data_IF_163877019159
#
_entry.id   IF_163877019159
#
_cell.length_a   1.000
_cell.length_b   1.000
_cell.length_c   1.000
_cell.angle_alpha   90.00
_cell.angle_beta   90.00
_cell.angle_gamma   90.00
#
_symmetry.space_group_name_H-M   'P 1'
#
loop_
_entity.id
_entity.type
_entity.pdbx_description
1 polymer ?
#
# COMPACT_ATOMS: atom_id res chain seq x y z
N UNK A 1 20.91 31.37 -53.18
CA UNK A 1 21.13 30.56 -54.09
C UNK A 1 21.43 28.77 -53.80
N UNK A 2 20.68 28.52 -54.77
CA UNK A 2 20.24 27.37 -55.10
C UNK A 2 21.56 26.38 -54.74
N UNK A 3 21.21 25.60 -53.85
CA UNK A 3 22.19 24.35 -53.88
C UNK A 3 22.80 23.64 -55.26
N UNK A 4 24.17 23.29 -55.48
CA UNK A 4 24.69 22.79 -57.25
C UNK A 4 24.16 21.26 -57.33
N UNK A 5 23.30 20.72 -58.24
CA UNK A 5 23.65 19.62 -58.39
C UNK A 5 24.26 18.87 -58.39
N UNK A 6 24.91 18.39 -57.41
CA UNK A 6 25.50 17.01 -57.35
C UNK A 6 26.25 16.61 -55.75
N UNK A 7 26.12 17.34 -54.86
CA UNK A 7 26.56 17.17 -53.71
C UNK A 7 25.08 16.67 -52.92
N UNK A 8 24.73 15.40 -52.68
CA UNK A 8 25.55 14.58 -52.06
C UNK A 8 24.42 13.50 -52.39
N UNK A 9 25.20 12.33 -53.03
CA UNK A 9 24.58 11.13 -52.82
C UNK A 9 24.46 10.06 -52.11
N UNK A 10 26.00 10.37 -50.92
CA UNK A 10 25.68 9.65 -49.69
C UNK A 10 24.78 10.01 -48.46
N UNK A 11 24.53 11.47 -48.60
CA UNK A 11 24.00 11.67 -47.47
C UNK A 11 22.60 11.56 -48.01
N UNK A 12 21.74 11.98 -49.33
CA UNK A 12 20.96 11.09 -49.82
C UNK A 12 20.32 10.05 -49.10
N UNK A 13 21.35 9.39 -49.69
CA UNK A 13 21.45 7.52 -49.47
C UNK A 13 20.82 7.71 -47.96
N UNK A 14 21.52 8.04 -47.03
CA UNK A 14 21.13 7.79 -45.61
C UNK A 14 20.38 8.10 -45.06
N UNK A 15 19.81 9.93 -45.22
CA UNK A 15 18.59 10.46 -45.54
C UNK A 15 17.02 9.45 -45.87
N UNK A 16 17.39 8.97 -47.00
CA UNK A 16 16.57 7.49 -47.22
C UNK A 16 16.09 6.49 -46.76
N UNK A 17 17.55 5.87 -46.67
CA UNK A 17 17.58 4.78 -45.90
C UNK A 17 17.33 4.29 -44.45
N UNK A 18 17.49 5.58 -43.66
CA UNK A 18 17.09 5.52 -42.33
C UNK A 18 15.75 5.40 -42.02
N UNK A 19 14.96 6.34 -42.73
CA UNK A 19 13.02 5.67 -42.81
C UNK A 19 12.79 4.45 -43.27
N UNK A 20 13.29 4.23 -44.57
CA UNK A 20 13.22 3.04 -45.31
C UNK A 20 13.32 1.67 -44.19
N UNK A 21 14.47 1.86 -43.29
CA UNK A 21 15.24 0.86 -42.63
C UNK A 21 14.00 0.15 -41.41
N UNK A 22 13.55 1.18 -40.69
CA UNK A 22 12.34 0.96 -39.74
C UNK A 22 11.23 0.16 -40.36
N UNK A 23 10.87 0.68 -41.60
CA UNK A 23 9.37 0.56 -42.23
C UNK A 23 9.41 -1.01 -43.08
N UNK A 24 10.81 -1.36 -43.80
CA UNK A 24 10.88 -2.35 -44.12
C UNK A 24 10.91 -3.24 -43.09
N UNK A 25 11.68 -3.44 -41.86
CA UNK A 25 11.64 -4.31 -40.47
C UNK A 25 10.21 -4.04 -40.03
N UNK A 26 9.45 -2.87 -39.99
CA UNK A 26 8.06 -3.58 -39.75
C UNK A 26 7.03 -3.88 -39.96
N UNK A 27 7.20 -4.26 -41.60
CA UNK A 27 7.07 -4.84 -42.71
C UNK A 27 6.85 -6.20 -42.25
N UNK A 28 8.55 -6.48 -42.18
CA UNK A 28 9.14 -7.40 -42.15
C UNK A 28 8.23 -8.37 -40.68
N UNK A 29 7.99 -7.70 -39.70
CA UNK A 29 8.20 -8.50 -38.30
C UNK A 29 6.64 -7.77 -37.99
N UNK A 30 5.62 -7.41 -38.92
CA UNK A 30 4.21 -7.27 -39.11
C UNK A 30 3.42 -8.41 -38.30
N UNK A 31 3.98 -10.06 -37.90
CA UNK A 31 3.32 -10.90 -37.89
C UNK A 31 2.97 -10.91 -36.23
N UNK A 32 3.94 -10.33 -35.91
CA UNK A 32 4.90 -10.45 -33.95
C UNK A 32 4.11 -9.40 -33.29
N UNK A 33 3.44 -8.30 -34.01
CA UNK A 33 3.30 -6.95 -33.23
C UNK A 33 1.64 -7.45 -32.54
N UNK A 34 2.00 -7.42 -31.41
CA UNK A 34 0.71 -7.78 -30.34
C UNK A 34 -0.48 -6.72 -30.67
N UNK A 35 -1.66 -6.75 -30.43
CA UNK A 35 -2.87 -6.02 -30.68
C UNK A 35 -2.84 -4.74 -29.58
N UNK A 36 -2.50 -3.38 -30.61
CA UNK A 36 -2.64 -2.12 -29.85
C UNK A 36 -3.99 -2.24 -28.59
N UNK A 37 -3.37 -2.67 -27.24
CA UNK A 37 -3.82 -2.35 -26.21
C UNK A 37 -4.40 -1.18 -25.48
N UNK A 38 -5.64 -0.55 -25.44
CA UNK A 38 -5.55 0.49 -25.00
C UNK A 38 -6.48 0.12 -23.76
N UNK A 39 -6.82 -0.46 -23.11
CA UNK A 39 -7.16 -1.21 -21.77
C UNK A 39 -6.58 -2.46 -21.36
N UNK A 40 -6.27 -2.68 -19.53
CA UNK A 40 -5.73 -3.75 -19.20
C UNK A 40 -4.92 -3.71 -18.22
N UNK A 41 -4.19 -4.38 -17.54
CA UNK A 41 -3.11 -4.25 -16.42
C UNK A 41 -2.25 -3.47 -16.89
N UNK A 42 -1.94 -1.85 -16.59
CA UNK A 42 -0.78 -1.17 -16.70
C UNK A 42 0.91 -1.53 -16.68
N UNK A 43 1.16 -2.21 -16.31
CA UNK A 43 2.74 -2.24 -15.54
C UNK A 43 3.10 -3.72 -16.14
N UNK A 44 3.07 -4.43 -17.12
CA UNK A 44 4.06 -5.20 -17.63
C UNK A 44 5.39 -5.19 -18.52
N UNK A 45 6.53 -4.74 -18.27
CA UNK A 45 7.75 -5.09 -19.64
C UNK A 45 7.73 -6.60 -20.03
N UNK A 46 6.48 -7.10 -20.81
CA UNK A 46 6.55 -8.14 -21.28
C UNK A 46 6.59 -9.66 -20.17
N UNK A 47 6.42 -9.51 -18.97
CA UNK A 47 5.69 -10.41 -18.28
C UNK A 47 4.39 -10.67 -18.58
N UNK A 48 3.63 -11.94 -18.25
CA UNK A 48 2.02 -11.73 -17.90
C UNK A 48 1.67 -11.74 -16.70
N UNK A 49 0.59 -10.97 -16.61
CA UNK A 49 0.06 -10.60 -15.16
C UNK A 49 0.05 -11.71 -14.00
N UNK A 50 1.01 -11.96 -13.04
CA UNK A 50 0.73 -12.73 -11.89
C UNK A 50 -0.70 -12.36 -11.11
N UNK A 51 -1.35 -13.33 -10.62
CA UNK A 51 -2.30 -13.27 -9.90
C UNK A 51 -2.12 -12.64 -8.13
N UNK A 52 -0.28 -12.52 -8.24
CA UNK A 52 0.41 -12.34 -6.96
C UNK A 52 0.47 -10.87 -6.98
N UNK A 53 0.19 -10.66 -8.48
CA UNK A 53 0.60 -8.80 -8.76
C UNK A 53 -0.92 -7.88 -8.85
N UNK A 54 -2.01 -7.88 -8.24
CA UNK A 54 -2.82 -7.55 -8.19
C UNK A 54 -2.71 -6.67 -6.74
N UNK A 55 -3.24 -6.01 -6.49
CA UNK A 55 -3.18 -4.82 -5.19
C UNK A 55 -4.44 -5.14 -4.50
N UNK A 56 -3.60 -6.36 -3.75
CA UNK A 56 -4.79 -7.07 -2.68
C UNK A 56 -4.65 -6.13 -1.58
N UNK A 57 -5.93 -5.84 -0.53
CA UNK A 57 -5.40 -5.38 0.69
C UNK A 57 -4.70 -5.77 1.81
N UNK A 58 -4.14 -6.98 1.17
CA UNK A 58 -2.63 -7.52 2.29
C UNK A 58 -1.46 -6.38 1.54
N UNK A 59 -1.48 -6.24 0.14
CA UNK A 59 -0.45 -5.66 -0.44
C UNK A 59 -0.40 -4.46 -0.02
N UNK A 60 -1.47 -3.92 0.40
CA UNK A 60 -1.04 -2.31 1.03
C UNK A 60 -1.17 -2.31 2.92
N UNK A 61 -1.85 -3.53 2.92
CA UNK A 61 -1.60 -2.97 4.69
C UNK A 61 -0.12 -3.63 5.14
N UNK A 62 0.96 -4.20 4.41
CA UNK A 62 1.74 -4.66 4.60
C UNK A 62 3.03 -3.83 4.69
N UNK A 63 3.05 -3.19 4.06
CA UNK A 63 4.19 -1.98 3.99
C UNK A 63 3.45 -1.16 5.09
N UNK A 64 2.66 -0.63 5.71
CA UNK A 64 2.14 -0.01 6.33
C UNK A 64 1.90 -0.66 8.19
N UNK A 65 1.51 -1.99 8.12
CA UNK A 65 2.30 -2.42 9.13
C UNK A 65 3.55 -2.69 9.42
N UNK A 66 4.60 -2.55 8.48
CA UNK A 66 6.22 -2.34 8.67
C UNK A 66 6.39 -1.10 9.01
N UNK A 67 5.90 0.21 8.67
CA UNK A 67 5.69 1.43 9.42
C UNK A 67 5.58 2.13 10.07
N UNK A 68 4.37 1.31 10.97
CA UNK A 68 3.84 1.37 12.04
C UNK A 68 4.53 0.45 12.87
N UNK A 69 5.37 -0.72 12.64
CA UNK A 69 6.35 -1.77 13.48
C UNK A 69 6.48 -1.27 14.80
N UNK A 70 7.19 -0.24 14.84
CA UNK A 70 7.73 0.29 16.40
C UNK A 70 6.40 0.88 17.48
N UNK A 71 5.66 1.30 16.71
CA UNK A 71 4.08 1.65 17.35
C UNK A 71 3.65 0.49 17.69
N UNK A 72 3.03 -0.23 17.19
CA UNK A 72 2.50 -1.95 17.74
C UNK A 72 3.30 -2.58 18.75
N UNK A 73 4.70 -2.61 18.32
CA UNK A 73 5.61 -3.09 19.68
C UNK A 73 5.64 -2.53 20.87
N UNK A 74 5.38 -1.04 21.00
CA UNK A 74 5.54 -0.40 22.28
C UNK A 74 4.16 -0.77 22.81
N UNK A 75 3.21 -0.59 22.06
CA UNK A 75 1.19 -0.79 22.41
C UNK A 75 1.66 -2.64 23.09
N UNK A 76 2.41 -3.46 22.84
CA UNK A 76 2.78 -5.21 22.99
C UNK A 76 3.11 -5.11 24.46
N UNK A 77 4.69 -4.22 24.30
CA UNK A 77 5.47 -3.75 25.44
C UNK A 77 4.81 -3.04 26.65
N UNK A 78 4.11 -2.11 26.36
CA UNK A 78 3.09 -1.32 27.07
C UNK A 78 1.87 -1.73 27.86
N UNK A 79 1.42 -3.55 26.97
CA UNK A 79 0.28 -4.21 27.41
C UNK A 79 0.28 -4.27 28.63
N UNK A 80 -0.75 -4.63 29.90
CA UNK A 80 -0.49 -4.29 31.15
C UNK A 80 -1.13 -6.03 31.38
N UNK A 81 -2.06 -6.66 30.33
CA UNK A 81 -2.19 -8.09 30.33
C UNK A 81 -0.65 -8.83 30.90
N UNK A 82 -0.23 -8.73 29.84
CA UNK A 82 1.32 -9.52 30.49
C UNK A 82 1.38 -9.56 32.10
N UNK A 83 1.32 -8.09 32.66
CA UNK A 83 1.39 -8.41 34.10
C UNK A 83 0.77 -8.63 34.54
N UNK A 84 -0.87 -8.95 34.37
CA UNK A 84 -1.78 -8.91 35.22
C UNK A 84 -2.72 -9.53 34.00
N UNK A 85 -2.77 -10.91 33.86
CA UNK A 85 -3.72 -11.60 33.08
C UNK A 85 -5.42 -11.43 33.33
N UNK A 86 -5.53 -11.05 34.75
CA UNK A 86 -7.13 -10.97 34.45
C UNK A 86 -7.48 -8.72 34.27
N UNK A 87 -6.39 -7.88 34.01
CA UNK A 87 -6.74 -6.61 33.89
C UNK A 87 -8.23 -6.36 32.78
N UNK A 88 -8.08 -6.98 31.52
CA UNK A 88 -8.81 -6.37 30.66
C UNK A 88 -10.03 -7.42 30.78
N UNK A 89 -10.48 -8.65 31.81
CA UNK A 89 -11.43 -9.18 31.90
C UNK A 89 -12.24 -8.28 32.27
N UNK A 90 -13.79 -8.40 31.57
CA UNK A 90 -15.19 -7.80 31.54
C UNK A 90 -15.33 -8.20 33.38
N UNK A 91 -15.32 -9.29 33.98
CA UNK A 91 -15.55 -9.34 35.54
C UNK A 91 -14.92 -8.15 36.47
N UNK A 92 -13.58 -8.01 35.88
CA UNK A 92 -13.27 -6.97 37.05
C UNK A 92 -14.00 -5.63 36.91
N UNK A 93 -13.93 -5.06 35.73
CA UNK A 93 -15.10 -4.15 35.42
C UNK A 93 -16.85 -3.86 36.51
N UNK A 94 -17.09 -5.15 36.06
CA UNK A 94 -18.36 -5.21 37.21
C UNK A 94 -17.80 -5.01 38.60
N UNK A 95 -16.61 -6.20 39.05
CA UNK A 95 -16.02 -5.88 40.55
C UNK A 95 -16.29 -4.75 40.81
N UNK A 96 -15.13 -3.79 40.30
CA UNK A 96 -15.07 -2.54 40.42
C UNK A 96 -15.98 -1.31 40.77
N UNK A 97 -17.75 -2.00 39.37
CA UNK A 97 -18.54 -1.23 39.77
C UNK A 97 -19.10 -1.65 41.02
N UNK A 98 -18.99 -2.53 41.32
CA UNK A 98 -19.49 -2.87 42.74
C UNK A 98 -19.45 -2.30 44.31
N UNK A 99 -17.79 -2.50 43.76
CA UNK A 99 -16.57 -2.29 44.94
C UNK A 99 -17.06 -0.63 45.25
N UNK A 100 -17.18 0.43 44.03
CA UNK A 100 -17.33 1.61 44.27
C UNK A 100 -18.89 2.14 44.67
N UNK A 101 -19.65 1.35 44.55
CA UNK A 101 -21.26 1.27 44.77
C UNK A 101 -20.98 1.09 46.25
N UNK A 102 -20.68 0.36 47.05
CA UNK A 102 -20.27 0.32 48.27
C UNK A 102 -19.34 1.04 49.09
N UNK A 103 -18.16 1.80 48.64
CA UNK A 103 -17.64 2.93 49.22
C UNK A 103 -18.10 4.47 48.84
N UNK A 104 -19.19 4.56 48.01
CA UNK A 104 -20.25 5.38 48.08
C UNK A 104 -21.27 5.39 48.96
N UNK A 105 -21.82 4.48 49.02
CA UNK A 105 -22.86 3.96 50.22
C UNK A 105 -22.33 4.37 52.00
N UNK A 106 -21.13 3.82 51.66
CA UNK A 106 -20.06 4.16 53.00
C UNK A 106 -19.73 5.66 53.79
N UNK A 107 -19.54 6.07 52.18
CA UNK A 107 -19.45 7.92 52.46
C UNK A 107 -20.52 8.41 52.43
N UNK A 108 -21.56 7.86 52.13
CA UNK A 108 -22.84 8.82 52.36
C UNK A 108 -23.18 8.91 53.88
N UNK A 109 -23.38 7.40 54.62
CA UNK A 109 -23.73 6.39 55.87
C UNK A 109 -22.68 7.51 56.16
N UNK A 110 -21.42 7.76 56.49
CA UNK A 110 -20.66 8.72 57.04
C UNK A 110 -21.26 10.44 57.55
N UNK A 111 -21.15 11.00 56.32
CA UNK A 111 -21.40 11.82 56.22
C UNK A 111 -23.16 12.26 56.65
N UNK A 112 -23.77 11.11 56.60
CA UNK A 112 -25.20 11.39 57.48
C UNK A 112 -25.11 11.20 58.68
N UNK A 113 -24.57 10.16 59.39
CA UNK A 113 -23.77 10.37 60.79
C UNK A 113 -23.13 11.22 61.61
N UNK A 114 -22.22 12.45 60.41
CA UNK A 114 -21.92 13.40 60.96
C UNK A 114 -22.19 14.26 61.25
N UNK A 115 -23.70 14.55 60.06
CA UNK A 115 -24.21 15.65 59.68
C UNK A 115 -25.44 16.29 60.75
N UNK A 116 -26.05 14.89 61.09
CA UNK A 116 -26.90 14.66 62.18
C UNK A 116 -26.41 14.96 63.97
#
# INVERSE_FOLDING_TARGET
>A
PAPPPGAQPRLTRRLVAGPLLPCILMAMFKGNRLPSRSRGAAWVCGYDHEQSMVITAYGFAMPVKEAFAPVLKLRKWLNPVSLVPGWQNAAAAVLFRRLALIELAVLVGIVVSRGA
#
